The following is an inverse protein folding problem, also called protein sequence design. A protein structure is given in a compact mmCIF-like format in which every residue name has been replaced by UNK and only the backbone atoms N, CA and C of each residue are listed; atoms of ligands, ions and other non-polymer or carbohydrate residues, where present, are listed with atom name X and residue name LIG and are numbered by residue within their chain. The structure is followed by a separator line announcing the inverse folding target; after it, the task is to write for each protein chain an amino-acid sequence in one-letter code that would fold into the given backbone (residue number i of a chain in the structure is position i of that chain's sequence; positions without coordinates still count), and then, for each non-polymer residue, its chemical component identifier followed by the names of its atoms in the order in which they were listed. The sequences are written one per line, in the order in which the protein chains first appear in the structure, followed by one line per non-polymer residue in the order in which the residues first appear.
data_IF_931076422468
#
_entry.id   IF_931076422468
#
_cell.length_a   1.000
_cell.length_b   1.000
_cell.length_c   1.000
_cell.angle_alpha   90.00
_cell.angle_beta   90.00
_cell.angle_gamma   90.00
#
_symmetry.space_group_name_H-M   'P 1'
#
loop_
_entity.id
_entity.type
_entity.pdbx_description
1 polymer ?
#
# COMPACT_ATOMS: atom_id res chain seq x y z
N UNK A 1 -44.24 -41.94 -39.85
CA UNK A 1 -43.71 -42.91 -40.82
C UNK A 1 -43.35 -41.28 -42.32
N UNK A 2 -42.45 -41.03 -42.49
CA UNK A 2 -40.95 -41.28 -42.70
C UNK A 2 -40.09 -40.66 -41.19
N UNK A 3 -39.11 -41.30 -41.16
CA UNK A 3 -37.72 -41.48 -39.40
C UNK A 3 -36.66 -41.25 -40.84
N UNK A 4 -36.18 -39.62 -40.17
CA UNK A 4 -35.11 -39.32 -40.73
C UNK A 4 -33.84 -39.42 -39.74
N UNK A 5 -32.99 -40.04 -39.49
CA UNK A 5 -31.97 -40.60 -38.75
C UNK A 5 -30.34 -40.29 -39.42
N UNK A 6 -30.04 -39.72 -39.13
CA UNK A 6 -28.17 -39.35 -38.96
C UNK A 6 -27.74 -37.90 -38.40
N UNK A 7 -26.82 -37.87 -37.44
CA UNK A 7 -25.91 -38.29 -36.82
C UNK A 7 -25.17 -37.55 -36.69
N UNK A 8 -24.16 -37.07 -35.76
CA UNK A 8 -22.80 -36.30 -35.53
C UNK A 8 -22.96 -35.01 -35.35
N UNK A 9 -21.90 -35.27 -33.98
CA UNK A 9 -20.67 -34.46 -33.51
C UNK A 9 -21.45 -33.23 -32.83
N UNK A 10 -21.74 -33.70 -31.20
CA UNK A 10 -21.13 -32.73 -30.44
C UNK A 10 -19.88 -31.76 -31.10
N UNK A 11 -19.52 -30.30 -30.79
CA UNK A 11 -18.74 -29.43 -30.38
C UNK A 11 -18.79 -28.43 -29.42
N UNK A 12 -18.48 -29.15 -27.89
CA UNK A 12 -18.24 -28.29 -27.02
C UNK A 12 -17.13 -27.64 -27.42
N UNK A 13 -16.77 -26.72 -26.59
CA UNK A 13 -15.29 -26.00 -27.06
C UNK A 13 -15.58 -25.31 -28.20
N UNK A 14 -14.79 -23.66 -28.45
CA UNK A 14 -14.07 -23.41 -27.83
C UNK A 14 -14.38 -21.73 -27.67
N UNK A 15 -14.69 -21.21 -26.40
CA UNK A 15 -15.08 -19.17 -26.37
C UNK A 15 -13.56 -19.48 -25.75
N UNK A 16 -12.64 -19.01 -26.36
CA UNK A 16 -11.38 -18.18 -26.49
C UNK A 16 -11.90 -16.88 -26.95
N UNK A 17 -12.44 -16.70 -25.59
CA UNK A 17 -12.88 -14.63 -25.39
C UNK A 17 -11.14 -14.61 -25.49
N UNK A 18 -11.15 -13.89 -26.96
CA UNK A 18 -9.94 -12.70 -26.84
C UNK A 18 -9.90 -12.04 -26.12
N UNK A 19 -9.44 -11.54 -24.89
CA UNK A 19 -10.06 -10.58 -23.95
C UNK A 19 -8.61 -9.70 -24.63
N UNK A 20 -9.45 -8.66 -25.36
CA UNK A 20 -8.36 -7.67 -25.91
C UNK A 20 -7.68 -6.96 -24.88
N UNK A 21 -6.08 -7.18 -25.23
CA UNK A 21 -5.19 -6.56 -24.41
C UNK A 21 -5.27 -5.32 -24.29
N UNK A 22 -5.82 -5.01 -22.93
CA UNK A 22 -6.01 -3.60 -22.25
C UNK A 22 -4.60 -2.87 -22.18
N UNK A 23 -4.41 -1.77 -22.64
CA UNK A 23 -3.66 -0.29 -22.50
C UNK A 23 -3.74 -0.26 -21.06
N UNK A 24 -3.59 -1.31 -19.91
CA UNK A 24 -3.91 -0.51 -18.74
C UNK A 24 -2.10 -0.33 -18.40
N UNK A 25 -1.54 0.88 -18.06
CA UNK A 25 -0.36 1.29 -17.02
C UNK A 25 -0.48 1.34 -15.06
N UNK A 26 0.36 0.73 -14.91
CA UNK A 26 0.48 1.07 -13.46
C UNK A 26 1.65 2.67 -13.04
N UNK A 27 0.90 3.55 -12.24
CA UNK A 27 1.76 4.43 -11.64
C UNK A 27 1.52 4.05 -10.56
N UNK A 28 3.18 4.07 -9.97
CA UNK A 28 3.54 4.35 -9.27
C UNK A 28 4.76 5.61 -8.65
N UNK A 29 4.14 6.87 -7.51
CA UNK A 29 4.92 7.72 -7.39
C UNK A 29 6.48 7.06 -7.38
N UNK A 30 7.37 8.61 -7.45
CA UNK A 30 8.59 8.48 -7.09
C UNK A 30 8.98 8.39 -6.04
N UNK A 31 9.02 7.00 -5.23
CA UNK A 31 9.44 6.65 -3.66
C UNK A 31 10.73 6.99 -3.38
N UNK A 32 11.55 7.58 -4.14
CA UNK A 32 13.54 7.19 -3.59
C UNK A 32 13.42 8.40 -2.34
N UNK A 33 13.02 9.51 -2.75
CA UNK A 33 13.42 10.18 -1.61
C UNK A 33 12.83 9.92 0.14
N UNK A 34 10.98 9.57 0.05
CA UNK A 34 10.27 9.12 1.36
C UNK A 34 11.35 8.15 1.41
N UNK A 35 11.86 7.05 0.90
CA UNK A 35 12.60 5.79 1.02
C UNK A 35 13.49 6.37 1.98
N UNK A 36 14.32 6.93 1.07
CA UNK A 36 15.75 7.91 2.41
C UNK A 36 15.63 8.62 3.17
N UNK A 37 14.01 9.43 3.59
CA UNK A 37 13.61 9.74 4.52
C UNK A 37 13.34 8.47 5.64
N UNK A 38 12.70 7.47 5.59
CA UNK A 38 12.31 6.46 6.23
C UNK A 38 13.52 5.87 6.88
N UNK A 39 14.55 5.65 5.71
CA UNK A 39 15.76 4.87 6.57
C UNK A 39 16.86 6.06 7.72
N UNK A 40 16.32 7.41 8.16
CA UNK A 40 16.33 8.18 8.89
C UNK A 40 15.83 7.62 10.27
N UNK A 41 15.07 7.07 10.33
CA UNK A 41 14.77 6.33 11.76
C UNK A 41 15.42 5.72 12.20
N UNK A 42 15.96 5.50 13.64
CA UNK A 42 16.80 4.71 13.82
C UNK A 42 15.92 3.85 14.52
N UNK A 43 16.36 2.57 15.09
CA UNK A 43 15.71 1.23 15.51
C UNK A 43 14.34 1.45 16.21
N UNK A 44 14.77 2.09 17.15
CA UNK A 44 13.51 2.34 18.23
C UNK A 44 12.72 3.09 17.44
N UNK A 45 12.69 4.40 16.82
CA UNK A 45 11.82 4.80 16.41
C UNK A 45 11.03 4.07 14.80
N UNK A 46 11.72 3.27 14.45
CA UNK A 46 11.32 2.25 13.58
C UNK A 46 9.92 1.79 13.77
N UNK A 47 10.20 1.03 15.23
CA UNK A 47 9.45 0.50 15.98
C UNK A 47 8.50 0.71 16.54
N UNK A 48 8.46 2.39 17.25
CA UNK A 48 7.34 2.93 17.37
C UNK A 48 6.65 3.31 16.07
N UNK A 49 7.58 3.46 15.15
CA UNK A 49 6.49 3.90 13.67
C UNK A 49 5.65 2.75 13.24
N UNK A 50 6.29 1.93 13.40
CA UNK A 50 5.44 0.14 12.81
C UNK A 50 4.65 -0.08 13.98
N UNK A 51 4.58 0.30 15.26
CA UNK A 51 3.40 -0.15 15.72
C UNK A 51 2.66 0.83 15.86
N UNK A 52 2.61 2.23 15.83
CA UNK A 52 1.69 3.64 14.87
C UNK A 52 0.82 3.06 13.45
N UNK A 53 1.41 2.51 12.81
CA UNK A 53 1.27 2.90 11.24
C UNK A 53 1.07 1.72 10.36
N UNK A 54 1.84 0.32 11.50
CA UNK A 54 1.87 -1.03 10.36
C UNK A 54 2.83 -0.89 9.74
N UNK A 55 3.50 -1.47 8.48
CA UNK A 55 4.08 -1.57 7.93
C UNK A 55 4.51 -1.20 6.42
N UNK A 56 4.64 0.40 6.49
CA UNK A 56 4.54 1.48 6.05
C UNK A 56 5.58 1.41 5.39
N UNK A 57 7.00 1.56 5.89
CA UNK A 57 8.54 1.57 5.65
C UNK A 57 8.59 0.30 4.68
N UNK A 58 8.13 -0.52 4.95
CA UNK A 58 8.78 -2.24 4.00
C UNK A 58 7.59 -2.06 2.73
N UNK A 59 6.32 -1.49 2.72
CA UNK A 59 6.00 -1.15 1.55
C UNK A 59 6.09 -0.02 0.79
N UNK A 60 6.94 0.99 1.48
CA UNK A 60 7.15 1.88 0.65
C UNK A 60 8.37 1.03 -0.44
N UNK A 61 9.23 0.02 0.01
CA UNK A 61 10.96 -0.69 -0.60
C UNK A 61 9.90 -1.72 -1.36
N UNK A 62 9.14 -1.83 -1.80
CA UNK A 62 8.21 -3.09 -3.01
C UNK A 62 8.62 -3.17 -4.04
N UNK A 63 9.40 -3.38 -4.71
CA UNK A 63 9.58 -2.96 -6.01
C UNK A 63 8.63 -4.25 -6.69
N UNK A 64 7.76 -3.22 -7.26
CA UNK A 64 6.51 -3.85 -8.09
C UNK A 64 6.77 -4.12 -9.38
N UNK A 65 6.58 -5.22 -9.97
CA UNK A 65 6.14 -5.56 -11.66
C UNK A 65 5.27 -4.78 -12.05
N UNK A 66 5.18 -4.00 -12.71
CA UNK A 66 4.52 -3.08 -13.36
C UNK A 66 3.75 -4.15 -14.53
N UNK A 67 4.44 -4.88 -15.38
CA UNK A 67 4.28 -5.81 -16.24
C UNK A 67 2.92 -7.15 -15.62
N UNK A 68 3.88 -7.33 -14.55
CA UNK A 68 3.31 -8.38 -13.78
C UNK A 68 1.69 -7.83 -13.06
N UNK A 69 1.31 -6.97 -12.55
CA UNK A 69 0.10 -6.53 -12.04
C UNK A 69 -0.21 -6.11 -13.14
N UNK A 70 -0.08 -6.06 -14.15
CA UNK A 70 -0.96 -4.95 -15.44
C UNK A 70 -1.13 -6.66 -16.04
N UNK A 71 -1.14 -7.57 -16.18
CA UNK A 71 -1.33 -8.76 -16.77
C UNK A 71 -2.50 -9.59 -16.09
N UNK A 72 -2.11 -9.31 -14.21
CA UNK A 72 -2.66 -9.83 -13.47
C UNK A 72 -4.41 -8.87 -13.32
N UNK A 73 -4.32 -8.13 -13.57
CA UNK A 73 -5.90 -7.37 -13.73
C UNK A 73 -6.87 -7.54 -14.79
N UNK A 74 -5.93 -8.06 -15.87
CA UNK A 74 -6.59 -8.86 -16.80
C UNK A 74 -7.59 -9.89 -16.36
N UNK A 75 -6.99 -10.20 -15.16
CA UNK A 75 -8.10 -11.59 -14.82
C UNK A 75 -9.33 -11.43 -13.81
N UNK A 76 -9.32 -10.14 -13.46
CA UNK A 76 -10.14 -9.22 -12.61
C UNK A 76 -11.43 -9.62 -13.18
N UNK A 77 -12.77 -10.24 -12.41
CA UNK A 77 -13.22 -10.34 -12.59
C UNK A 77 -14.41 -9.32 -11.95
N UNK A 78 -14.98 -8.26 -12.58
CA UNK A 78 -16.11 -7.18 -11.91
C UNK A 78 -17.36 -7.71 -10.98
N UNK A 79 -18.14 -8.66 -11.89
CA UNK A 79 -19.44 -9.46 -11.39
C UNK A 79 -19.03 -10.23 -9.85
N UNK A 80 -18.07 -10.78 -10.07
CA UNK A 80 -17.51 -11.61 -8.93
C UNK A 80 -16.44 -11.20 -7.87
N UNK A 81 -16.25 -10.40 -8.22
CA UNK A 81 -14.95 -9.41 -7.67
C UNK A 81 -13.93 -10.05 -6.93
N UNK A 82 -12.91 -10.80 -7.95
CA UNK A 82 -12.40 -11.97 -7.59
C UNK A 82 -11.51 -11.69 -8.90
N UNK A 83 -10.63 -12.42 -9.17
CA UNK A 83 -9.43 -12.85 -10.25
C UNK A 83 -9.49 -14.00 -10.40
N UNK A 84 -10.26 -14.06 -11.46
CA UNK A 84 -10.83 -15.61 -12.74
C UNK A 84 -9.95 -16.14 -13.65
N UNK A 85 -9.46 -17.49 -13.36
CA UNK A 85 -8.49 -18.16 -14.07
C UNK A 85 -9.45 -19.18 -14.68
N UNK A 86 -8.81 -19.93 -15.41
CA UNK A 86 -9.95 -21.06 -16.17
C UNK A 86 -10.06 -22.42 -15.04
N UNK A 87 -9.20 -22.68 -14.14
CA UNK A 87 -9.33 -23.71 -13.44
C UNK A 87 -9.43 -23.37 -11.53
N UNK A 88 -9.47 -21.72 -11.39
CA UNK A 88 -9.81 -21.29 -10.21
C UNK A 88 -10.27 -20.03 -9.92
N UNK A 89 -10.30 -19.34 -8.87
CA UNK A 89 -9.98 -18.07 -8.58
C UNK A 89 -9.36 -17.31 -6.86
N UNK A 90 -9.10 -16.40 -7.28
CA UNK A 90 -8.40 -15.86 -6.04
C UNK A 90 -9.25 -14.48 -5.55
N UNK A 91 -9.43 -14.31 -4.68
CA UNK A 91 -9.79 -13.11 -3.98
C UNK A 91 -9.02 -12.45 -2.77
N UNK A 92 -8.53 -11.57 -2.76
CA UNK A 92 -7.72 -10.79 -1.42
C UNK A 92 -8.81 -10.49 -0.66
N UNK A 93 -8.44 -11.49 0.88
CA UNK A 93 -9.47 -10.72 1.63
C UNK A 93 -8.57 -10.09 2.59
N UNK A 94 -9.65 -9.56 3.89
CA UNK A 94 -9.21 -8.54 4.46
C UNK A 94 -8.23 -9.15 5.85
N UNK A 95 -8.09 -10.09 6.11
CA UNK A 95 -7.28 -10.67 7.09
C UNK A 95 -5.88 -11.16 6.39
N UNK A 96 -5.67 -11.10 5.43
CA UNK A 96 -4.41 -11.26 4.23
C UNK A 96 -3.84 -9.80 3.97
N UNK A 97 -5.09 -8.12 3.80
CA UNK A 97 -4.53 -7.22 3.85
C UNK A 97 -3.94 -6.64 5.20
N UNK A 98 -4.42 -7.18 6.40
CA UNK A 98 -4.21 -7.11 7.21
C UNK A 98 -2.92 -7.10 8.32
N UNK A 99 -2.61 -8.81 7.16
CA UNK A 99 -1.12 -9.22 7.64
C UNK A 99 -0.29 -8.82 6.57
N UNK A 100 -0.88 -8.36 5.70
CA UNK A 100 0.52 -7.13 4.96
C UNK A 100 0.65 -5.66 5.28
N UNK A 101 -0.43 -5.36 5.60
CA UNK A 101 0.15 -3.99 6.63
C UNK A 101 0.32 -3.76 7.76
N UNK A 102 0.38 -4.94 8.52
CA UNK A 102 0.39 -5.52 9.91
C UNK A 102 0.16 -3.77 10.64
N UNK A 103 -1.57 -4.09 10.26
CA UNK A 103 -2.71 -3.17 11.31
C UNK A 103 -3.62 -4.10 11.14
N UNK A 104 -3.32 -4.93 12.69
CA UNK A 104 -4.20 -5.58 13.36
C UNK A 104 -5.54 -5.03 13.51
N UNK A 105 -6.31 -5.88 13.23
CA UNK A 105 -8.55 -5.41 13.25
C UNK A 105 -8.60 -5.84 14.79
N UNK A 106 -8.23 -6.47 15.29
CA UNK A 106 -8.80 -7.05 16.67
C UNK A 106 -8.93 -5.64 18.09
N UNK A 107 -10.21 -5.19 18.25
CA UNK A 107 -9.73 -4.06 19.05
C UNK A 107 -9.84 -2.58 18.47
N UNK A 108 -10.00 -2.75 17.23
CA UNK A 108 -10.07 -1.74 16.26
C UNK A 108 -11.37 -1.72 15.41
N UNK A 109 -11.59 -0.15 15.01
CA UNK A 109 -12.94 -0.11 14.15
C UNK A 109 -12.63 -0.01 12.87
N UNK A 110 -12.95 -0.31 11.97
CA UNK A 110 -12.72 0.18 10.42
C UNK A 110 -12.69 1.95 10.04
N UNK A 111 -12.42 2.13 9.30
CA UNK A 111 -12.47 3.35 9.02
C UNK A 111 -13.72 3.23 8.00
N UNK A 112 -14.23 4.95 8.63
CA UNK A 112 -15.69 5.33 8.11
C UNK A 112 -15.22 6.36 7.62
N UNK A 113 -15.86 6.46 6.07
CA UNK A 113 -15.48 7.69 5.63
C UNK A 113 -17.04 8.41 6.06
N UNK A 114 -16.67 9.94 6.76
CA UNK A 114 -17.32 10.72 6.57
C UNK A 114 -17.36 11.99 5.72
N UNK A 115 -18.95 12.62 5.94
CA UNK A 115 -18.83 13.20 4.47
C UNK A 115 -18.27 14.50 4.74
N UNK A 116 -17.65 14.93 5.73
CA UNK A 116 -16.39 16.03 5.40
C UNK A 116 -15.86 15.77 5.79
N UNK A 117 -14.48 16.45 5.32
CA UNK A 117 -13.04 16.74 5.14
C UNK A 117 -12.77 16.99 6.75
N UNK A 118 -11.62 15.93 6.54
CA UNK A 118 -10.83 16.72 7.68
C UNK A 118 -10.19 18.26 7.91
N UNK A 119 -10.60 18.66 9.01
CA UNK A 119 -10.57 19.85 9.24
C UNK A 119 -8.87 20.58 9.41
N UNK A 120 -8.75 21.54 8.94
CA UNK A 120 -7.08 22.41 8.58
C UNK A 120 -6.38 22.50 9.85
N UNK A 121 -7.33 22.77 10.74
CA UNK A 121 -6.61 22.62 12.20
C UNK A 121 -6.11 21.50 12.77
N UNK A 122 -6.76 20.43 12.45
CA UNK A 122 -6.30 19.06 13.02
C UNK A 122 -5.13 18.45 12.62
N UNK A 123 -5.53 18.98 10.88
CA UNK A 123 -4.18 18.54 10.42
C UNK A 123 -2.61 19.35 10.73
N UNK A 124 -2.32 20.68 10.73
CA UNK A 124 -2.05 21.72 10.99
C UNK A 124 -1.70 21.48 12.67
N UNK A 125 -2.11 20.84 13.81
CA UNK A 125 -1.78 20.28 14.93
C UNK A 125 -0.79 19.07 14.82
N UNK A 126 -1.23 17.99 13.86
CA UNK A 126 -0.65 16.82 13.82
C UNK A 126 0.61 17.37 12.77
N UNK A 127 0.67 17.68 11.90
CA UNK A 127 2.03 18.17 11.15
C UNK A 127 2.94 19.03 11.74
N UNK A 128 2.53 20.02 12.63
CA UNK A 128 3.01 21.10 13.59
C UNK A 128 3.11 22.24 12.69
N UNK A 129 2.33 22.79 11.60
CA UNK A 129 1.97 23.99 10.45
C UNK A 129 0.92 24.48 11.46
N UNK A 130 1.15 26.12 11.38
CA UNK A 130 -0.17 26.78 11.49
C UNK A 130 -1.05 27.18 10.42
N UNK A 131 -2.02 26.98 11.35
CA UNK A 131 -3.26 26.85 10.35
C UNK A 131 -3.19 27.10 8.74
N UNK A 132 -3.04 28.68 8.96
CA UNK A 132 -2.93 29.54 7.61
C UNK A 132 -2.03 29.47 7.16
N UNK A 133 -0.96 28.91 7.37
CA UNK A 133 0.24 28.27 6.49
C UNK A 133 -0.10 27.13 5.88
N UNK A 134 -0.59 26.45 6.66
CA UNK A 134 -1.03 24.85 5.94
C UNK A 134 -2.33 25.35 4.86
N UNK A 135 -3.15 26.02 5.33
CA UNK A 135 -3.92 26.73 4.14
C UNK A 135 -3.53 26.88 2.68
N UNK A 136 -2.74 28.06 2.99
CA UNK A 136 -1.94 28.80 1.87
C UNK A 136 -0.83 27.36 1.43
N UNK A 137 -0.58 25.99 1.68
CA UNK A 137 0.17 25.18 1.09
C UNK A 137 -0.42 23.92 0.45
N UNK A 138 -1.86 23.97 0.61
CA UNK A 138 -2.60 23.50 0.34
C UNK A 138 -3.31 23.87 -1.51
N UNK A 139 -2.96 22.58 -2.45
CA UNK A 139 -3.42 22.98 -3.72
C UNK A 139 -4.11 22.19 -4.34
N UNK A 140 -4.73 22.64 -5.73
CA UNK A 140 -6.07 21.68 -6.12
C UNK A 140 -5.19 21.49 -8.01
N UNK A 141 -5.02 20.19 -7.93
CA UNK A 141 -4.45 19.28 -8.92
C UNK A 141 -5.60 18.57 -9.33
N UNK A 142 -6.09 18.28 -11.00
CA UNK A 142 -6.97 17.85 -11.58
C UNK A 142 -8.16 17.81 -10.57
N UNK A 143 -8.69 19.18 -10.41
CA UNK A 143 -10.09 18.92 -9.78
C UNK A 143 -9.97 18.33 -8.36
N UNK A 144 -8.93 18.17 -7.72
CA UNK A 144 -8.72 17.61 -6.49
C UNK A 144 -7.86 18.71 -5.17
N UNK A 145 -8.39 18.64 -4.18
CA UNK A 145 -7.25 19.18 -3.18
C UNK A 145 -6.63 18.47 -2.13
N UNK A 146 -5.47 19.26 -2.06
CA UNK A 146 -4.50 18.33 -0.91
C UNK A 146 -3.15 19.11 -1.19
N UNK A 147 -1.56 18.14 -0.72
CA UNK A 147 -0.39 18.46 -0.46
C UNK A 147 0.28 17.62 -1.53
N UNK A 148 0.93 18.82 -1.69
CA UNK A 148 2.57 18.02 -2.54
C UNK A 148 3.17 16.82 -1.94
N UNK A 149 3.58 16.37 -2.87
CA UNK A 149 5.03 15.15 -2.15
C UNK A 149 6.30 16.11 -1.98
N UNK A 150 6.13 16.76 -2.56
CA UNK A 150 7.33 18.14 -2.35
C UNK A 150 7.60 18.78 -1.09
N UNK A 151 6.30 19.31 -0.85
CA UNK A 151 6.41 19.77 0.15
C UNK A 151 6.27 19.01 1.86
N UNK A 152 5.96 18.26 1.45
CA UNK A 152 6.03 16.90 2.56
C UNK A 152 7.51 16.58 3.16
N UNK A 153 8.16 16.52 1.94
CA UNK A 153 9.58 15.82 1.77
C UNK A 153 10.23 17.25 2.58
N UNK A 154 10.03 18.43 2.16
CA UNK A 154 10.79 19.64 2.33
C UNK A 154 10.69 19.81 4.23
N UNK A 155 9.23 18.99 4.58
CA UNK A 155 8.80 19.49 5.98
C UNK A 155 9.68 18.48 6.68
N UNK A 156 9.23 17.15 6.15
CA UNK A 156 10.53 16.56 6.77
C UNK A 156 11.76 15.89 6.99
N UNK A 157 12.28 16.82 5.95
CA UNK A 157 14.21 17.12 6.31
C UNK A 157 13.97 18.40 7.66
N UNK A 158 12.79 19.73 7.60
CA UNK A 158 12.78 19.72 8.92
C UNK A 158 12.82 19.39 9.85
N UNK A 159 11.69 18.67 9.87
CA UNK A 159 11.90 17.95 11.40
C UNK A 159 12.66 17.26 11.75
N UNK A 160 13.50 16.35 10.59
CA UNK A 160 14.42 15.78 11.04
C UNK A 160 15.59 16.51 11.37
N UNK A 161 15.95 17.94 10.67
CA UNK A 161 17.04 18.46 11.67
C UNK A 161 16.64 18.72 13.32
N UNK A 162 16.04 19.44 13.02
CA UNK A 162 15.27 19.73 14.62
C UNK A 162 15.30 18.47 15.50
N UNK A 163 15.50 17.25 14.88
CA UNK A 163 15.65 15.46 15.49
C UNK A 163 13.96 15.82 16.33
N UNK A 164 12.90 16.85 15.62
CA UNK A 164 11.32 16.25 16.23
C UNK A 164 11.02 14.88 15.20
N UNK A 165 11.34 13.97 15.78
CA UNK A 165 10.56 12.74 15.89
C UNK A 165 9.08 11.93 15.78
N UNK A 166 8.79 13.07 16.52
CA UNK A 166 6.96 12.32 16.71
C UNK A 166 6.64 12.81 15.60
N UNK A 167 6.49 14.37 15.21
CA UNK A 167 6.22 15.08 13.83
C UNK A 167 6.51 14.13 12.81
N UNK A 168 8.21 13.92 12.72
CA UNK A 168 7.92 13.48 11.54
C UNK A 168 7.40 11.80 11.19
N UNK A 169 7.58 11.02 12.01
CA UNK A 169 6.72 9.86 11.99
C UNK A 169 5.21 10.34 11.61
N UNK A 170 4.77 11.33 12.13
CA UNK A 170 3.25 11.29 11.63
C UNK A 170 3.26 11.87 10.09
N UNK A 171 3.60 12.55 9.72
CA UNK A 171 3.90 13.76 8.25
C UNK A 171 4.24 12.33 7.46
N UNK A 172 5.61 11.78 7.63
CA UNK A 172 6.34 10.55 6.84
C UNK A 172 4.52 9.38 6.55
N UNK A 173 4.09 9.31 7.57
CA UNK A 173 2.97 8.49 7.45
C UNK A 173 2.17 8.77 6.38
N UNK A 174 1.32 10.03 6.62
CA UNK A 174 0.74 10.93 6.00
C UNK A 174 1.06 11.25 4.46
N UNK A 175 2.32 11.19 3.77
CA UNK A 175 3.27 11.15 3.00
C UNK A 175 2.42 9.59 2.14
N UNK A 176 2.91 8.41 3.13
CA UNK A 176 2.89 7.19 2.91
C UNK A 176 1.20 7.08 2.39
N UNK A 177 -0.11 7.22 3.23
CA UNK A 177 -1.22 7.12 2.72
C UNK A 177 -1.50 7.74 1.43
N UNK A 178 -1.16 8.92 0.97
CA UNK A 178 -1.55 9.68 -0.23
C UNK A 178 -0.71 9.04 -1.38
N UNK A 179 0.79 8.92 -1.16
CA UNK A 179 1.33 8.15 -2.53
C UNK A 179 1.18 6.67 -2.84
N UNK A 180 1.34 6.06 -1.37
CA UNK A 180 1.14 4.44 -1.85
C UNK A 180 -0.31 3.85 -1.17
N UNK A 181 -0.82 4.42 -0.21
CA UNK A 181 -1.84 3.66 0.12
C UNK A 181 -3.11 3.90 -0.63
N UNK A 182 -3.24 5.26 -1.14
CA UNK A 182 -4.24 5.73 -1.79
C UNK A 182 -3.69 6.82 -3.16
N UNK A 183 -3.22 6.06 -4.14
CA UNK A 183 -2.49 7.30 -4.87
C UNK A 183 -3.73 7.37 -5.71
N UNK A 184 -3.83 8.69 -5.83
CA UNK A 184 -4.94 9.77 -7.04
C UNK A 184 -4.49 9.76 -7.97
N UNK A 185 -3.60 10.87 -7.48
CA UNK A 185 -2.69 11.84 -8.59
C UNK A 185 -0.92 11.49 -8.22
N UNK A 186 0.01 11.36 -9.35
CA UNK A 186 1.30 11.68 -9.13
C UNK A 186 1.85 12.73 -8.14
N UNK A 187 3.05 12.15 -7.36
CA UNK A 187 2.98 13.01 -5.92
C UNK A 187 2.26 13.95 -5.58
N UNK A 188 1.16 13.46 -4.91
CA UNK A 188 0.31 14.50 -4.42
C UNK A 188 -0.70 13.38 -3.27
N UNK A 189 -1.17 14.24 -2.12
CA UNK A 189 -1.64 13.29 -1.09
C UNK A 189 -3.38 14.52 -1.18
N UNK A 190 -3.96 13.62 -1.71
CA UNK A 190 -5.56 14.34 -1.61
C UNK A 190 -6.38 14.42 -0.01
N UNK A 191 -7.26 14.88 -0.07
CA UNK A 191 -7.88 14.93 0.40
C UNK A 191 -8.24 13.55 1.59
N UNK A 192 -8.63 12.50 0.62
CA UNK A 192 -9.21 11.12 1.02
C UNK A 192 -8.14 10.61 1.62
N UNK A 193 -6.97 10.88 1.55
CA UNK A 193 -5.73 9.98 1.88
C UNK A 193 -6.08 10.74 3.33
N UNK A 194 -5.78 11.95 3.22
CA UNK A 194 -5.65 12.82 4.72
C UNK A 194 -6.68 12.59 5.38
N UNK A 195 -8.11 12.11 5.31
CA UNK A 195 -8.92 11.79 5.88
C UNK A 195 -8.61 10.63 6.72
N UNK A 196 -8.56 9.64 5.59
CA UNK A 196 -8.03 8.26 6.10
C UNK A 196 -6.79 8.32 7.38
N UNK A 197 -6.06 8.69 7.02
CA UNK A 197 -4.60 9.15 7.71
C UNK A 197 -4.85 10.09 9.36
N UNK A 198 -6.08 11.18 9.38
CA UNK A 198 -6.69 12.10 10.39
C UNK A 198 -7.36 11.23 11.33
N UNK A 199 -8.38 9.81 10.69
CA UNK A 199 -9.35 9.19 11.19
C UNK A 199 -8.14 7.64 12.32
N UNK A 200 -7.46 7.70 11.35
CA UNK A 200 -5.76 7.19 11.51
C UNK A 200 -5.51 7.14 13.48
N UNK A 201 -5.02 8.32 12.88
CA UNK A 201 -4.15 9.45 14.07
C UNK A 201 -4.85 9.58 15.06
N UNK A 202 -6.59 9.86 15.07
CA UNK A 202 -6.92 10.66 15.80
C UNK A 202 -8.38 9.73 16.56
N UNK A 203 -8.49 8.71 15.96
CA UNK A 203 -9.52 7.78 16.15
C UNK A 203 -9.12 6.28 16.29
N UNK A 204 -7.93 6.19 15.94
CA UNK A 204 -7.47 4.73 15.63
C UNK A 204 -8.22 3.80 14.82
N UNK A 205 -9.05 4.53 14.09
CA UNK A 205 -9.82 3.81 13.05
C UNK A 205 -8.57 2.79 11.93
N UNK A 206 -9.08 1.84 11.17
CA UNK A 206 -7.96 1.08 10.87
C UNK A 206 -8.69 1.05 9.34
N UNK A 207 -7.66 0.99 8.64
CA UNK A 207 -7.64 1.92 7.06
C UNK A 207 -7.29 0.32 5.92
N UNK A 208 -7.60 -0.91 6.92
CA UNK A 208 -7.09 -1.88 6.27
C UNK A 208 -8.36 -2.37 5.60
N UNK A 209 -9.75 -2.06 5.72
CA UNK A 209 -10.36 -2.58 4.94
C UNK A 209 -10.84 -1.67 3.67
N UNK A 210 -10.55 -0.46 4.04
CA UNK A 210 -10.72 1.01 3.35
C UNK A 210 -9.48 0.51 1.87
N UNK A 211 -7.80 0.08 2.20
CA UNK A 211 -7.38 -0.34 1.62
C UNK A 211 -7.44 -1.18 0.20
N UNK A 212 -8.19 -2.55 0.96
CA UNK A 212 -8.68 -3.45 0.31
C UNK A 212 -9.85 -3.31 -0.78
N UNK A 213 -11.03 -2.52 -0.40
CA UNK A 213 -12.20 -1.85 -1.12
C UNK A 213 -11.73 -0.51 -2.19
N UNK A 214 -10.23 0.11 -2.08
CA UNK A 214 -9.92 0.79 -3.19
C UNK A 214 -9.12 0.01 -4.12
N UNK A 215 -8.72 -1.28 -3.66
CA UNK A 215 -8.06 -2.36 -5.20
C UNK A 215 -9.39 -2.36 -5.40
N UNK A 216 -10.78 -3.13 -4.73
CA UNK A 216 -11.22 -3.80 -6.00
C UNK A 216 -11.98 -2.74 -6.51
N UNK A 217 -12.26 -1.41 -6.09
CA UNK A 217 -12.99 -0.40 -6.30
C UNK A 217 -12.08 -0.09 -8.16
N UNK A 218 -10.71 0.00 -8.08
CA UNK A 218 -9.68 0.43 -9.33
C UNK A 218 -9.94 -0.56 -9.83
N UNK A 219 -9.65 -1.90 -9.34
CA UNK A 219 -9.98 -3.07 -10.91
C UNK A 219 -11.39 -3.06 -11.48
N UNK A 220 -12.38 -2.96 -10.69
CA UNK A 220 -13.86 -2.92 -11.15
C UNK A 220 -13.94 -1.60 -12.14
N UNK A 221 -13.69 -0.40 -12.10
CA UNK A 221 -13.57 0.70 -12.81
C UNK A 221 -11.98 0.75 -14.02
N UNK A 222 -11.19 -0.56 -13.50
CA UNK A 222 -10.36 -0.69 -15.37
C UNK A 222 -10.99 -2.01 -15.95
N UNK A 223 -11.61 -2.68 -15.37
CA UNK A 223 -12.68 -3.76 -16.22
C UNK A 223 -13.41 -2.94 -16.88
N UNK A 224 -14.60 -2.10 -16.42
CA UNK A 224 -15.74 -1.65 -16.78
C UNK A 224 -15.80 -0.73 -17.47
N UNK A 225 -15.29 0.56 -17.56
CA UNK A 225 -15.19 1.69 -17.64
C UNK A 225 -13.48 2.27 -18.86
N UNK A 226 -13.13 0.86 -18.95
CA UNK A 226 -12.38 0.67 -19.75
C UNK A 226 -11.05 1.76 -19.19
N UNK A 227 -10.70 1.63 -17.88
CA UNK A 227 -10.06 2.34 -17.10
C UNK A 227 -8.74 2.70 -17.22
N UNK A 228 -7.74 3.27 -17.86
CA UNK A 228 -6.10 3.12 -18.63
C UNK A 228 -5.25 2.77 -17.26
N UNK A 229 -5.69 3.47 -16.33
CA UNK A 229 -4.40 3.79 -15.25
C UNK A 229 -4.99 2.90 -13.30
N UNK A 230 -4.09 2.22 -13.47
CA UNK A 230 -3.98 1.27 -11.77
C UNK A 230 -3.97 2.00 -10.53
N UNK A 231 -4.40 3.01 -9.94
CA UNK A 231 -4.41 3.85 -9.09
C UNK A 231 -4.70 3.36 -7.40
N UNK A 232 -4.15 1.94 -7.15
CA UNK A 232 -4.48 1.70 -5.88
C UNK A 232 -3.06 1.30 -4.85
N UNK A 233 -3.28 1.10 -4.30
CA UNK A 233 -2.06 0.35 -3.03
C UNK A 233 -1.28 -1.01 -3.78
N UNK A 234 -0.18 -0.62 -4.81
CA UNK A 234 0.18 -1.93 -5.86
C UNK A 234 0.88 -2.67 -5.30
N UNK A 235 1.92 -1.77 -3.85
CA UNK A 235 2.59 -2.82 -3.28
C UNK A 235 1.98 -3.38 -2.26
N UNK A 236 0.76 -3.08 -1.90
CA UNK A 236 0.34 -4.38 -0.91
C UNK A 236 -0.67 -5.56 -2.06
N UNK A 237 -1.29 -5.15 -3.18
CA UNK A 237 -1.32 -6.13 -4.25
C UNK A 237 -0.78 -6.97 -4.66
N UNK A 238 0.84 -6.29 -4.68
CA UNK A 238 1.87 -7.15 -5.67
C UNK A 238 2.40 -8.42 -4.45
N UNK A 239 2.81 -7.88 -3.10
CA UNK A 239 2.61 -8.64 -2.09
C UNK A 239 1.91 -9.62 -2.11
N UNK A 240 0.07 -9.84 -2.01
CA UNK A 240 -0.48 -10.17 -1.94
C UNK A 240 -0.28 -11.65 -2.86
N UNK A 241 -0.25 -11.27 -4.20
CA UNK A 241 -0.24 -11.56 -6.13
C UNK A 241 0.78 -12.60 -5.85
N UNK A 242 2.03 -12.14 -5.35
CA UNK A 242 3.10 -12.94 -5.15
C UNK A 242 2.97 -14.20 -4.42
N UNK A 243 2.52 -14.15 -3.25
CA UNK A 243 2.60 -14.73 -2.00
C UNK A 243 1.49 -15.97 -2.31
N UNK A 244 0.31 -15.33 -3.53
CA UNK A 244 -0.41 -16.51 -3.58
C UNK A 244 -0.07 -17.51 -4.76
N UNK A 245 0.67 -16.21 -6.08
CA UNK A 245 1.00 -17.34 -7.38
C UNK A 245 2.83 -18.03 -7.48
N UNK A 246 3.20 -17.16 -6.46
CA UNK A 246 4.97 -17.88 -6.60
C UNK A 246 5.08 -18.71 -4.81
N UNK A 247 4.49 -19.71 -4.68
CA UNK A 247 5.01 -20.38 -3.65
C UNK A 247 6.43 -20.74 -4.01
N UNK A 248 7.80 -20.54 -3.39
CA UNK A 248 9.09 -20.97 -3.01
C UNK A 248 9.86 -20.24 -3.42
N UNK A 249 9.47 -18.63 -4.43
CA UNK A 249 11.03 -17.70 -4.36
C UNK A 249 11.02 -16.41 -3.31
N UNK A 250 9.71 -15.68 -3.22
CA UNK A 250 10.01 -14.58 -3.54
C UNK A 250 9.68 -14.14 -2.15
N UNK A 251 8.99 -15.15 -1.13
CA UNK A 251 8.72 -15.26 0.42
C UNK A 251 10.10 -15.35 0.91
N UNK A 252 11.35 -15.86 0.32
CA UNK A 252 12.41 -16.05 0.62
C UNK A 252 13.48 -14.02 0.36
N UNK A 253 12.98 -13.61 -0.32
CA UNK A 253 13.33 -12.20 -0.67
C UNK A 253 13.51 -10.98 0.42
N UNK A 254 11.84 -11.34 0.27
CA UNK A 254 10.52 -10.23 1.46
C UNK A 254 11.06 -10.94 2.82
N UNK A 255 11.36 -12.55 3.12
CA UNK A 255 11.11 -12.61 4.57
C UNK A 255 12.90 -12.45 4.87
N UNK A 256 13.66 -12.50 3.82
CA UNK A 256 14.95 -12.12 4.48
C UNK A 256 15.91 -11.29 4.45
N UNK A 257 14.94 -9.64 3.93
CA UNK A 257 15.21 -8.31 4.30
C UNK A 257 14.36 -8.17 5.32
N UNK A 258 13.24 -8.74 6.20
CA UNK A 258 12.60 -8.64 6.80
C UNK A 258 13.64 -9.49 8.42
N UNK A 259 14.28 -10.59 8.16
CA UNK A 259 14.90 -11.25 9.13
C UNK A 259 16.60 -10.45 9.29
N UNK A 260 16.80 -9.59 8.35
CA UNK A 260 18.09 -9.44 8.86
C UNK A 260 17.93 -7.92 9.49
N UNK A 261 17.16 -7.34 9.51
CA UNK A 261 16.82 -6.64 10.85
C UNK A 261 16.18 -7.36 12.47
N UNK A 262 16.46 -8.71 12.35
CA UNK A 262 16.27 -9.15 13.43
C UNK A 262 17.98 -9.42 13.71
N UNK A 263 19.03 -9.60 13.45
CA UNK A 263 19.86 -10.64 13.07
C UNK A 263 21.28 -9.68 13.75
N UNK A 264 21.28 -8.71 14.17
CA UNK A 264 22.46 -7.78 14.85
C UNK A 264 22.47 -7.57 16.62
N UNK A 265 22.72 -8.78 16.79
CA UNK A 265 23.09 -8.88 17.87
C UNK A 265 23.13 -10.21 18.48
N UNK A 266 24.06 -11.15 18.70
CA UNK A 266 25.15 -11.12 19.26
C UNK A 266 26.65 -11.70 18.87
N UNK A 267 27.54 -10.73 18.70
CA UNK A 267 29.12 -11.52 19.20
C UNK A 267 29.66 -10.44 19.47
N UNK A 268 29.70 -9.72 20.75
CA UNK A 268 30.48 -9.77 21.85
C UNK A 268 31.08 -11.07 22.45
N UNK A 269 32.34 -11.90 22.17
CA UNK A 269 33.49 -10.68 23.35
C UNK A 269 33.89 -11.75 24.53
N UNK A 270 34.47 -12.76 24.02
CA UNK A 270 35.01 -13.45 24.85
C UNK A 270 36.34 -13.88 25.02
N UNK A 271 37.04 -12.85 25.01
CA UNK A 271 38.50 -13.10 24.60
C UNK A 271 38.66 -12.74 26.87
N UNK A 272 39.48 -13.99 27.26
CA UNK A 272 39.66 -13.76 28.52
C UNK A 272 41.24 -12.56 28.62
N UNK A 273 42.04 -12.66 30.24
CA UNK A 273 42.61 -13.02 31.00
C UNK A 273 42.39 -13.31 32.26
N UNK A 274 42.67 -14.03 33.01
CA UNK A 274 44.18 -14.14 34.07
C UNK A 274 44.43 -15.16 35.27
N UNK A 275 45.80 -16.20 34.83
CA UNK A 275 45.90 -16.58 35.19
C UNK A 275 47.50 -15.87 36.08
N UNK A 276 47.40 -16.49 37.69
CA UNK A 276 48.72 -15.56 38.51
C UNK A 276 49.28 -17.25 39.55
N UNK A 277 49.94 -17.26 40.12
CA UNK A 277 50.99 -18.85 40.09
C UNK A 277 50.99 -18.86 41.70
N UNK A 278 51.34 -20.22 41.59
CA UNK A 278 52.22 -20.56 42.34
C UNK A 278 53.61 -20.45 42.08
#
# INVERSE_FOLDING_TARGET
MEVDIRSGATQHTESLMLRNKSHLKTHGGNLTSLIKLGRRLKTIKRQTFKKRYGNLLSLMEVEVSSPAITAFAQYYDSPLRCFTFQDFQLAPTIEEFEHILEMPLEGTTPYQHLEHHASIPTLATIIKIHPKELEDRLVTRNQVHGLTQGFLEQHLHYLAEGEDWETFMDVLALAVYGIVLFPKVEGFVDYTAIDVFVAKKTRSENPVTAVLADVYGTMSFCHERKGKKILCCLSALYVWMTARLCKGRVISDVRRKILRTRGSKTKEGMSGPNSLPV
#
